data_IF_450050331684
#
_entry.id   IF_450050331684
#
_cell.length_a   1.000
_cell.length_b   1.000
_cell.length_c   1.000
_cell.angle_alpha   90.00
_cell.angle_beta   90.00
_cell.angle_gamma   90.00
#
_symmetry.space_group_name_H-M   'P 1'
#
loop_
_entity.id
_entity.type
_entity.pdbx_description
1 polymer ?
#
# COMPACT_ATOMS: atom_id res chain seq x y z
N UNK A 1 32.25 -61.61 9.86
CA UNK A 1 31.45 -61.82 11.20
C UNK A 1 30.47 -60.39 11.64
N UNK A 2 29.59 -61.09 11.19
CA UNK A 2 28.36 -61.38 11.92
C UNK A 2 27.41 -60.40 12.74
N UNK A 3 26.67 -59.53 12.31
CA UNK A 3 25.23 -59.98 11.71
C UNK A 3 24.56 -59.57 13.46
N UNK A 4 23.14 -59.65 13.22
CA UNK A 4 21.84 -59.36 14.41
C UNK A 4 21.93 -57.63 15.13
N UNK A 5 21.17 -57.00 14.97
CA UNK A 5 19.54 -57.52 14.21
C UNK A 5 18.69 -56.39 15.15
N UNK A 6 17.58 -55.60 13.76
CA UNK A 6 16.51 -56.02 14.23
C UNK A 6 15.54 -54.98 15.67
N UNK A 7 14.55 -54.33 15.69
CA UNK A 7 13.84 -53.99 15.02
C UNK A 7 12.73 -52.93 15.74
N UNK A 8 11.88 -51.73 14.71
CA UNK A 8 10.81 -51.90 15.37
C UNK A 8 10.83 -50.35 14.85
N UNK A 9 9.89 -49.72 13.55
CA UNK A 9 9.01 -49.03 13.65
C UNK A 9 7.87 -49.26 13.78
N UNK A 10 6.34 -48.42 14.18
CA UNK A 10 5.66 -46.52 13.92
C UNK A 10 5.18 -46.75 15.37
N UNK A 11 4.86 -45.78 15.96
CA UNK A 11 3.39 -44.60 15.68
C UNK A 11 3.33 -43.92 16.81
N UNK A 12 3.23 -42.47 16.42
CA UNK A 12 2.93 -41.51 17.22
C UNK A 12 2.90 -39.95 16.83
N UNK A 13 2.00 -39.27 16.37
CA UNK A 13 1.97 -37.77 15.93
C UNK A 13 2.82 -36.88 16.67
N UNK A 14 4.08 -36.53 16.48
CA UNK A 14 4.57 -35.88 17.27
C UNK A 14 4.58 -34.69 16.83
N UNK A 15 3.94 -34.03 17.17
CA UNK A 15 3.24 -31.82 17.01
C UNK A 15 5.04 -31.70 16.98
N UNK A 16 5.74 -31.33 15.37
CA UNK A 16 6.71 -30.69 15.78
C UNK A 16 6.56 -29.38 15.18
N UNK A 17 6.34 -28.39 16.46
CA UNK A 17 6.37 -26.80 16.40
C UNK A 17 7.12 -26.76 15.69
N UNK A 18 7.66 -25.80 14.44
CA UNK A 18 8.41 -25.40 14.04
C UNK A 18 7.86 -23.83 13.82
N UNK A 19 8.60 -23.63 15.25
CA UNK A 19 8.60 -21.67 14.92
C UNK A 19 9.71 -21.52 13.76
N UNK A 20 9.40 -21.40 12.27
CA UNK A 20 9.67 -21.07 11.64
C UNK A 20 9.16 -19.06 11.72
N UNK A 21 10.64 -18.69 11.94
CA UNK A 21 10.38 -17.14 11.49
C UNK A 21 9.57 -17.11 10.62
N UNK A 22 8.63 -16.12 9.87
CA UNK A 22 8.05 -15.91 9.30
C UNK A 22 9.18 -14.35 8.32
N UNK A 23 9.68 -14.50 7.64
CA UNK A 23 10.77 -14.31 6.96
C UNK A 23 9.89 -13.46 5.78
N UNK A 24 9.93 -11.86 5.10
CA UNK A 24 9.25 -11.75 4.29
C UNK A 24 10.58 -11.20 3.04
N UNK A 25 10.45 -12.05 1.96
CA UNK A 25 12.04 -11.62 1.14
C UNK A 25 11.61 -10.38 0.35
N UNK A 26 10.30 -9.76 0.66
CA UNK A 26 9.94 -8.31 0.13
C UNK A 26 9.36 -7.52 1.11
N UNK A 27 10.16 -6.62 1.97
CA UNK A 27 9.28 -5.82 3.11
C UNK A 27 9.52 -4.75 2.15
N UNK A 28 8.86 -3.62 2.10
CA UNK A 28 9.04 -2.31 1.42
C UNK A 28 9.63 -1.29 2.40
N UNK A 29 9.28 -1.85 3.95
CA UNK A 29 10.17 -1.06 4.92
C UNK A 29 11.44 -1.30 4.57
N UNK A 30 12.23 -2.13 4.18
CA UNK A 30 13.49 -2.24 3.96
C UNK A 30 14.18 -1.21 2.79
N UNK A 31 13.10 -0.39 2.09
CA UNK A 31 13.29 0.01 1.44
C UNK A 31 14.07 1.33 1.24
N UNK A 32 13.64 2.24 2.79
CA UNK A 32 14.49 3.18 3.84
C UNK A 32 15.82 2.67 3.68
N UNK A 33 16.42 1.72 3.46
CA UNK A 33 17.62 1.54 3.59
C UNK A 33 17.52 0.94 2.06
N UNK A 34 18.03 1.37 0.83
CA UNK A 34 18.24 1.26 -0.32
C UNK A 34 19.00 0.51 -0.71
N UNK A 35 18.98 -0.29 -2.06
CA UNK A 35 20.52 0.18 -2.80
C UNK A 35 20.81 1.44 -3.31
N UNK A 36 20.67 2.42 -2.58
CA UNK A 36 21.08 3.43 -3.09
C UNK A 36 21.00 4.77 -2.30
N UNK A 37 21.37 4.64 -0.74
CA UNK A 37 21.57 4.98 0.13
C UNK A 37 21.47 4.68 1.82
N UNK A 38 22.49 4.13 2.11
CA UNK A 38 22.41 3.99 3.37
C UNK A 38 22.00 5.04 4.26
N UNK A 39 21.39 4.75 5.55
CA UNK A 39 20.81 5.53 6.22
C UNK A 39 21.66 6.22 6.93
N UNK A 40 22.93 6.18 6.71
CA UNK A 40 24.25 6.69 7.25
C UNK A 40 24.63 7.83 6.34
N UNK A 41 24.26 7.40 4.97
CA UNK A 41 24.93 8.91 3.73
C UNK A 41 23.55 9.56 3.18
N UNK A 42 22.64 10.06 4.11
CA UNK A 42 21.20 10.92 3.24
C UNK A 42 21.95 12.09 3.27
N UNK A 43 21.04 12.89 1.48
CA UNK A 43 21.27 13.52 0.86
C UNK A 43 20.66 14.89 2.37
N UNK A 44 21.92 15.51 2.56
CA UNK A 44 22.03 16.53 4.10
C UNK A 44 21.26 17.73 2.95
N UNK A 45 21.19 18.20 2.25
CA UNK A 45 21.51 19.20 1.03
C UNK A 45 19.83 18.76 0.33
N UNK A 46 19.20 17.65 0.82
CA UNK A 46 17.89 17.87 0.50
C UNK A 46 16.78 18.35 1.64
N UNK A 47 17.34 18.48 2.87
CA UNK A 47 16.58 19.00 4.19
C UNK A 47 17.20 20.15 4.09
N UNK A 48 18.69 20.54 3.75
CA UNK A 48 18.97 22.03 4.33
C UNK A 48 18.52 23.10 3.12
N UNK A 49 18.59 22.47 1.69
CA UNK A 49 17.83 23.74 0.96
C UNK A 49 16.61 24.39 1.45
N UNK A 50 16.62 25.82 0.96
CA UNK A 50 16.03 26.73 1.71
C UNK A 50 13.79 26.08 1.19
N UNK A 51 13.59 25.45 2.47
CA UNK A 51 11.99 24.90 2.02
C UNK A 51 11.42 26.63 2.37
N UNK A 52 10.52 26.76 1.89
CA UNK A 52 10.02 28.04 1.99
C UNK A 52 8.65 28.04 3.13
N UNK A 53 8.94 26.67 3.39
CA UNK A 53 7.65 26.01 4.75
C UNK A 53 8.25 25.78 5.93
N UNK A 54 9.49 25.89 5.46
CA UNK A 54 10.13 25.68 7.34
C UNK A 54 10.11 27.00 7.75
N UNK A 55 9.87 27.12 8.89
CA UNK A 55 10.22 27.90 10.03
C UNK A 55 11.19 28.42 10.76
N UNK A 56 11.39 29.55 10.37
CA UNK A 56 12.46 30.26 10.05
C UNK A 56 13.43 30.42 11.31
N UNK A 57 12.49 30.08 12.97
CA UNK A 57 12.96 30.64 14.12
C UNK A 57 13.63 29.42 14.57
N UNK A 58 13.62 28.16 13.77
CA UNK A 58 14.29 26.66 14.16
C UNK A 58 15.31 26.52 13.15
N UNK A 59 15.55 27.23 12.35
CA UNK A 59 16.96 26.90 11.08
C UNK A 59 18.03 27.35 12.17
N UNK A 60 18.25 28.09 12.74
CA UNK A 60 19.85 28.44 13.47
C UNK A 60 19.86 28.10 15.34
N UNK A 61 18.50 27.24 15.50
CA UNK A 61 18.74 26.73 16.53
C UNK A 61 19.81 26.34 17.45
N UNK A 62 20.25 26.55 18.22
CA UNK A 62 21.36 25.80 18.85
C UNK A 62 21.51 24.79 19.89
N UNK A 63 21.10 23.67 19.47
CA UNK A 63 20.16 22.60 20.63
C UNK A 63 21.76 21.52 20.56
N UNK A 64 21.97 21.71 21.83
CA UNK A 64 22.42 20.71 22.73
C UNK A 64 22.88 20.46 23.72
N UNK A 65 23.38 21.34 24.33
CA UNK A 65 24.31 21.41 25.99
C UNK A 65 23.36 21.55 26.87
N UNK A 66 22.03 21.18 26.44
CA UNK A 66 21.32 21.09 27.64
C UNK A 66 20.07 20.27 28.26
N UNK A 67 19.78 19.30 27.41
CA UNK A 67 18.18 18.32 26.77
C UNK A 67 18.42 17.20 27.77
N UNK A 68 17.55 17.49 28.56
CA UNK A 68 17.26 16.03 29.36
C UNK A 68 16.88 14.43 28.35
N UNK A 69 16.83 13.03 29.28
CA UNK A 69 16.16 12.20 28.41
C UNK A 69 14.94 12.90 27.72
N UNK A 70 13.90 13.51 27.85
CA UNK A 70 12.83 13.75 27.07
C UNK A 70 12.86 14.33 25.77
N UNK A 71 13.74 15.01 25.18
CA UNK A 71 15.13 15.35 23.96
C UNK A 71 14.64 14.46 22.69
N UNK A 72 15.59 13.49 23.73
CA UNK A 72 16.26 11.87 23.14
C UNK A 72 14.63 11.46 22.50
N UNK A 73 13.72 11.55 23.51
CA UNK A 73 12.73 10.47 22.89
C UNK A 73 11.64 11.08 22.03
N UNK A 74 11.57 12.63 21.75
CA UNK A 74 11.04 13.31 20.67
C UNK A 74 11.83 13.07 19.68
N UNK A 75 13.10 13.18 19.07
CA UNK A 75 13.80 12.81 18.19
C UNK A 75 13.56 11.52 17.76
N UNK A 76 13.90 10.27 18.47
CA UNK A 76 13.35 9.22 18.34
C UNK A 76 11.79 8.91 17.70
N UNK A 77 10.97 9.64 18.13
CA UNK A 77 9.33 9.86 17.89
C UNK A 77 9.24 10.29 16.53
N UNK A 78 10.75 11.21 16.21
CA UNK A 78 10.12 12.39 14.86
C UNK A 78 10.96 11.77 13.88
N UNK A 79 12.08 11.01 14.13
CA UNK A 79 12.94 9.56 13.28
C UNK A 79 11.75 8.92 12.44
N UNK A 80 11.04 8.34 13.93
CA UNK A 80 9.89 7.24 13.71
C UNK A 80 8.91 7.74 12.30
N UNK A 81 8.84 9.26 13.19
CA UNK A 81 7.43 9.52 11.35
C UNK A 81 8.38 9.85 10.26
N UNK A 82 9.09 10.52 9.98
CA UNK A 82 10.16 10.53 9.13
C UNK A 82 9.92 9.17 8.21
N UNK A 83 10.65 8.39 8.86
CA UNK A 83 10.78 6.97 8.43
C UNK A 83 9.72 6.30 7.65
N UNK A 84 8.32 6.02 7.82
CA UNK A 84 7.12 5.77 7.19
C UNK A 84 6.74 6.89 6.36
N UNK A 85 6.77 8.33 6.48
CA UNK A 85 6.60 9.51 5.70
C UNK A 85 7.76 8.86 4.37
N UNK A 86 9.08 9.34 4.37
CA UNK A 86 9.88 8.64 3.25
C UNK A 86 9.31 7.67 2.87
N UNK A 87 8.84 5.97 3.50
CA UNK A 87 8.88 5.12 3.17
C UNK A 87 7.55 5.43 2.07
N UNK A 88 6.37 6.12 2.56
CA UNK A 88 5.24 6.03 1.87
C UNK A 88 5.43 6.79 0.71
N UNK A 89 5.98 8.06 0.58
CA UNK A 89 6.85 8.77 -0.36
C UNK A 89 7.32 8.13 -1.76
N UNK A 90 8.57 7.22 -1.05
CA UNK A 90 9.12 5.76 -2.22
C UNK A 90 8.47 5.29 -2.90
N UNK A 91 7.39 4.24 -2.11
CA UNK A 91 6.57 3.47 -2.49
C UNK A 91 5.25 3.86 -3.53
N UNK A 92 5.03 4.67 -3.63
CA UNK A 92 4.23 5.91 -4.40
C UNK A 92 4.97 5.66 -6.38
N UNK A 93 6.11 5.87 -6.19
CA UNK A 93 7.07 5.46 -7.57
C UNK A 93 7.06 3.98 -7.83
N UNK A 94 7.07 3.02 -6.80
CA UNK A 94 7.19 1.34 -6.89
C UNK A 94 6.07 0.82 -7.38
N UNK A 95 6.05 0.06 -8.63
CA UNK A 95 5.36 -1.24 -9.11
C UNK A 95 5.38 -2.08 -7.90
N UNK A 96 4.12 -2.51 -7.09
CA UNK A 96 2.91 -2.84 -7.41
C UNK A 96 1.90 -1.57 -6.52
N UNK A 97 2.95 -0.63 -5.75
CA UNK A 97 2.10 0.25 -5.15
C UNK A 97 1.60 1.77 -5.68
N UNK A 98 1.74 1.56 -6.40
CA UNK A 98 1.88 2.80 -7.64
C UNK A 98 0.63 3.39 -7.53
N UNK A 99 -0.08 4.43 -7.54
CA UNK A 99 -0.89 4.79 -8.00
C UNK A 99 -1.96 5.84 -8.80
N UNK A 100 -0.19 5.57 -9.69
CA UNK A 100 -0.54 6.49 -11.05
C UNK A 100 -1.55 5.58 -12.01
N UNK A 101 -2.99 4.67 -11.98
CA UNK A 101 -3.26 3.67 -12.52
C UNK A 101 -3.57 4.43 -13.98
N UNK A 102 -4.00 5.24 -14.36
CA UNK A 102 -3.83 5.53 -15.86
C UNK A 102 -3.02 6.04 -16.77
N UNK A 103 -2.09 6.19 -15.93
CA UNK A 103 -1.08 7.36 -16.62
C UNK A 103 0.31 6.26 -17.69
N UNK A 104 0.68 6.65 -18.75
CA UNK A 104 1.42 6.15 -19.20
C UNK A 104 1.23 4.93 -19.97
N UNK A 105 0.23 4.09 -19.86
CA UNK A 105 -0.62 2.98 -20.57
C UNK A 105 -0.35 1.81 -19.46
N UNK A 106 -0.05 1.69 -18.60
CA UNK A 106 0.50 0.68 -17.52
C UNK A 106 -0.64 -0.34 -17.12
N UNK A 107 -1.92 0.36 -17.00
CA UNK A 107 -3.24 -0.21 -16.32
C UNK A 107 -3.25 -1.63 -17.36
N UNK A 108 -3.10 -2.54 -16.80
CA UNK A 108 -3.77 -4.06 -17.41
C UNK A 108 -5.16 -4.12 -18.63
N UNK A 109 -5.32 -3.88 -19.53
CA UNK A 109 -6.07 -3.89 -20.24
C UNK A 109 -6.91 -5.40 -20.62
N UNK A 110 -8.18 -5.84 -20.19
CA UNK A 110 -8.93 -6.91 -19.96
C UNK A 110 -9.77 -6.64 -21.62
N UNK A 111 -9.03 -7.32 -22.69
CA UNK A 111 -9.78 -7.44 -23.61
C UNK A 111 -10.54 -8.43 -24.43
N UNK A 112 -10.74 -9.34 -23.37
CA UNK A 112 -11.59 -10.43 -23.40
C UNK A 112 -12.95 -10.65 -22.53
N UNK A 113 -13.84 -11.11 -22.88
CA UNK A 113 -15.04 -11.00 -21.93
C UNK A 113 -14.76 -12.60 -20.85
N UNK A 114 -14.49 -13.13 -21.30
CA UNK A 114 -13.90 -14.66 -20.62
C UNK A 114 -12.20 -15.27 -20.42
N UNK A 115 -12.19 -15.43 -19.42
CA UNK A 115 -10.67 -15.58 -18.92
C UNK A 115 -9.49 -16.73 -19.93
N UNK A 116 -9.11 -16.45 -20.52
CA UNK A 116 -8.43 -17.83 -21.17
C UNK A 116 -7.00 -18.44 -20.00
N UNK A 117 -6.75 -19.35 -20.13
CA UNK A 117 -5.86 -20.00 -19.35
C UNK A 117 -4.70 -19.43 -19.36
N UNK A 118 -4.08 -18.76 -20.48
CA UNK A 118 -3.01 -18.45 -21.13
C UNK A 118 -3.26 -16.63 -20.82
N UNK A 119 -3.71 -16.06 -20.22
CA UNK A 119 -4.09 -15.03 -19.57
C UNK A 119 -2.47 -14.29 -19.40
N UNK A 120 -2.12 -15.08 -18.60
CA UNK A 120 -0.47 -13.99 -18.15
C UNK A 120 0.40 -15.38 -17.20
N UNK A 121 1.65 -14.53 -17.54
CA UNK A 121 2.69 -15.86 -16.89
C UNK A 121 2.60 -15.52 -15.60
N UNK A 122 3.19 -16.71 -15.09
CA UNK A 122 2.99 -16.94 -13.45
C UNK A 122 3.94 -15.73 -12.48
N UNK A 123 4.44 -15.50 -13.63
CA UNK A 123 5.34 -14.07 -12.98
C UNK A 123 4.55 -12.41 -12.78
N UNK A 124 3.78 -13.10 -13.46
CA UNK A 124 2.76 -11.67 -13.15
C UNK A 124 1.36 -11.28 -12.67
N UNK A 125 1.46 -12.58 -11.99
CA UNK A 125 0.47 -13.60 -10.72
C UNK A 125 0.56 -12.39 -9.60
N UNK A 126 2.27 -12.04 -9.27
CA UNK A 126 2.22 -11.39 -8.16
C UNK A 126 1.06 -10.00 -8.24
N UNK A 127 0.87 -9.10 -9.27
CA UNK A 127 0.27 -7.86 -9.14
C UNK A 127 -0.60 -8.22 -8.85
N UNK A 128 -1.50 -9.71 -8.65
CA UNK A 128 -2.90 -9.32 -7.88
C UNK A 128 -2.55 -9.96 -6.49
N UNK A 129 -2.13 -10.87 -6.12
CA UNK A 129 -1.46 -11.45 -4.48
C UNK A 129 -1.69 -9.89 -3.73
N UNK A 130 -1.92 -10.15 -2.54
CA UNK A 130 -2.27 -8.95 -1.26
C UNK A 130 -2.75 -7.89 -1.93
N UNK A 131 -3.83 -7.99 -2.45
CA UNK A 131 -4.63 -6.62 -3.10
C UNK A 131 -6.10 -7.08 -2.22
N UNK A 132 -6.71 -5.94 -1.26
CA UNK A 132 -8.07 -6.17 -0.51
C UNK A 132 -9.17 -6.16 -1.71
N UNK A 133 -8.66 -5.73 -2.92
CA UNK A 133 -9.97 -5.60 -3.94
C UNK A 133 -9.30 -5.43 -5.15
N UNK A 134 -10.52 -5.76 -6.47
CA UNK A 134 -10.25 -5.31 -7.75
C UNK A 134 -10.64 -3.90 -8.19
N UNK A 135 -10.46 -3.56 -8.91
CA UNK A 135 -11.16 -2.02 -9.61
C UNK A 135 -11.30 -1.88 -11.01
N UNK A 136 -12.21 -2.04 -11.27
CA UNK A 136 -12.47 -2.08 -12.94
C UNK A 136 -13.28 -0.39 -13.52
N UNK A 137 -12.19 -0.14 -14.12
CA UNK A 137 -12.34 0.86 -15.11
C UNK A 137 -13.26 0.49 -16.00
N UNK A 138 -14.47 1.16 -16.30
CA UNK A 138 -15.04 0.94 -17.73
C UNK A 138 -14.00 1.54 -19.03
N UNK A 139 -14.36 1.11 -20.20
CA UNK A 139 -13.46 1.93 -21.29
C UNK A 139 -13.51 3.35 -21.26
N UNK A 140 -14.74 3.78 -21.30
CA UNK A 140 -14.84 5.88 -21.53
C UNK A 140 -15.09 6.17 -20.38
N UNK A 141 -15.09 5.65 -18.65
CA UNK A 141 -15.59 5.70 -17.66
C UNK A 141 -14.65 7.40 -17.21
N UNK A 142 -13.34 7.42 -17.48
CA UNK A 142 -12.92 8.39 -16.78
C UNK A 142 -11.38 9.07 -17.55
N UNK A 143 -11.06 10.64 -17.58
CA UNK A 143 -9.72 10.38 -18.55
C UNK A 143 -8.45 9.71 -17.84
N UNK A 144 -7.56 9.86 -18.91
CA UNK A 144 -6.32 9.29 -18.01
C UNK A 144 -5.67 10.14 -16.73
N UNK A 145 -5.98 11.46 -16.45
CA UNK A 145 -6.05 12.52 -15.87
C UNK A 145 -6.85 12.04 -14.72
N UNK A 146 -7.63 12.02 -14.85
CA UNK A 146 -8.98 11.65 -13.70
C UNK A 146 -8.73 10.18 -12.95
N UNK A 147 -8.22 9.24 -13.92
CA UNK A 147 -7.55 7.73 -13.37
C UNK A 147 -6.95 7.78 -12.58
N UNK A 148 -5.31 8.69 -12.80
CA UNK A 148 -4.39 8.70 -11.94
C UNK A 148 -4.61 9.53 -10.85
N UNK A 149 -5.46 10.62 -10.88
CA UNK A 149 -6.13 10.77 -9.98
C UNK A 149 -6.53 10.38 -8.24
N UNK A 150 -7.62 9.56 -9.21
CA UNK A 150 -8.19 8.25 -8.14
C UNK A 150 -7.49 7.32 -7.85
N UNK A 151 -6.43 7.17 -8.28
CA UNK A 151 -5.80 5.88 -7.78
C UNK A 151 -4.94 6.65 -6.99
N UNK A 152 -4.46 8.36 -6.92
CA UNK A 152 -3.84 9.30 -5.88
C UNK A 152 -4.76 9.11 -4.62
N UNK A 153 -5.97 9.23 -4.83
CA UNK A 153 -7.29 9.20 -3.80
C UNK A 153 -7.08 7.91 -3.38
N UNK A 154 -7.64 7.15 -4.18
CA UNK A 154 -7.08 5.68 -3.08
C UNK A 154 -6.07 5.74 -2.16
N UNK A 155 -4.83 5.93 -2.91
CA UNK A 155 -3.91 5.28 -2.28
C UNK A 155 -4.00 6.41 -0.29
N UNK A 156 -3.96 7.95 -0.59
CA UNK A 156 -4.21 8.72 0.81
C UNK A 156 -5.23 8.38 1.77
N UNK A 157 -6.22 7.79 0.97
CA UNK A 157 -7.39 7.02 1.98
C UNK A 157 -6.73 5.48 2.55
N UNK A 158 -6.19 5.01 2.07
CA UNK A 158 -5.02 3.66 2.91
C UNK A 158 -4.14 3.96 3.85
N UNK A 159 -3.63 5.48 3.26
CA UNK A 159 -2.44 6.08 4.41
C UNK A 159 -3.60 6.21 5.25
N UNK A 160 -4.33 6.91 5.54
CA UNK A 160 -5.47 7.79 6.59
C UNK A 160 -6.03 6.54 7.27
N UNK A 161 -6.54 5.73 7.20
CA UNK A 161 -7.17 4.44 7.56
C UNK A 161 -5.99 3.72 8.66
N UNK A 162 -4.67 3.77 8.01
CA UNK A 162 -3.16 3.41 8.67
C UNK A 162 -2.48 4.17 9.63
N UNK A 163 -2.91 5.25 9.69
CA UNK A 163 -2.58 6.35 10.62
C UNK A 163 -1.18 6.77 9.92
N UNK A 164 -1.03 6.48 8.67
CA UNK A 164 0.46 7.01 8.13
C UNK A 164 1.40 6.09 7.90
N UNK A 165 0.84 4.76 8.37
CA UNK A 165 1.62 3.25 8.79
C UNK A 165 1.05 1.82 7.97
N UNK A 166 0.56 2.14 6.77
CA UNK A 166 -0.20 1.23 5.89
C UNK A 166 0.94 -0.29 6.03
N UNK A 167 0.52 -1.18 6.07
CA UNK A 167 0.99 -2.79 6.00
C UNK A 167 1.18 -3.25 4.65
N UNK A 168 2.35 -2.29 3.92
CA UNK A 168 3.07 -2.49 2.71
C UNK A 168 3.99 -4.05 2.32
N UNK A 169 3.89 -4.58 3.32
CA UNK A 169 4.65 -6.17 3.31
C UNK A 169 4.52 -6.72 2.51
N UNK A 170 5.21 -7.80 1.37
CA UNK A 170 4.88 -8.76 0.86
C UNK A 170 3.68 -8.46 -0.80
N UNK A 171 4.10 -7.02 -0.57
CA UNK A 171 2.95 -6.43 -1.57
C UNK A 171 1.35 -6.17 -1.28
N UNK A 172 1.08 -5.47 0.06
CA UNK A 172 -0.22 -5.42 0.71
C UNK A 172 -0.50 -4.03 0.60
N UNK A 173 -1.91 -4.01 -0.59
CA UNK A 173 -2.42 -2.51 -1.09
C UNK A 173 -3.95 -2.91 -1.16
N UNK A 174 -4.87 -2.04 -0.99
CA UNK A 174 -6.23 -1.34 -1.06
C UNK A 174 -6.46 -2.17 -2.34
N UNK A 175 -5.86 -1.99 -3.48
CA UNK A 175 -6.37 -2.03 -4.35
C UNK A 175 -5.80 -2.88 -5.72
N UNK A 176 -5.86 -3.74 -6.91
CA UNK A 176 -5.26 -3.99 -7.93
C UNK A 176 -6.46 -3.09 -9.27
N UNK A 177 -5.98 -1.98 -9.71
CA UNK A 177 -6.98 -1.47 -10.76
C UNK A 177 -6.17 -2.01 -11.95
N UNK A 178 -7.82 -2.23 -13.15
CA UNK A 178 -7.55 -2.50 -14.07
C UNK A 178 -8.66 -2.22 -15.36
N UNK A 179 -8.20 -1.90 -16.53
CA UNK A 179 -8.91 -1.29 -17.41
C UNK A 179 -9.89 -2.22 -18.18
N UNK A 180 -10.80 -2.04 -18.95
CA UNK A 180 -12.08 -2.55 -19.45
C UNK A 180 -11.53 -2.14 -20.84
N UNK A 181 -11.28 -3.08 -21.61
CA UNK A 181 -10.74 -2.45 -23.06
C UNK A 181 -12.19 -2.83 -24.02
N UNK A 182 -12.18 -2.51 -24.93
CA UNK A 182 -13.33 -2.74 -26.21
C UNK A 182 -14.11 -3.56 -26.17
N UNK A 183 -13.35 -4.54 -26.36
CA UNK A 183 -13.75 -5.82 -26.12
C UNK A 183 -13.73 -6.73 -24.73
N UNK A 184 -13.56 -6.55 -23.74
CA UNK A 184 -13.71 -7.11 -22.39
C UNK A 184 -15.19 -7.03 -22.23
N UNK A 185 -15.47 -7.77 -20.69
CA UNK A 185 -17.18 -7.70 -20.34
C UNK A 185 -17.96 -6.51 -20.44
N UNK A 186 -19.14 -6.55 -20.96
CA UNK A 186 -20.10 -5.60 -21.53
C UNK A 186 -21.03 -5.44 -20.88
N UNK A 187 -21.21 -5.98 -19.08
CA UNK A 187 -22.50 -5.87 -17.88
C UNK A 187 -21.61 -6.70 -16.90
N UNK A 188 -22.55 -6.36 -15.97
CA UNK A 188 -22.00 -7.03 -14.78
C UNK A 188 -22.25 -8.14 -14.47
N UNK A 189 -22.82 -9.09 -15.12
CA UNK A 189 -22.68 -10.27 -15.38
C UNK A 189 -21.44 -10.85 -15.79
N UNK A 190 -21.28 -10.68 -16.73
CA UNK A 190 -20.28 -10.92 -17.53
C UNK A 190 -19.09 -10.61 -16.50
N UNK A 191 -18.36 -9.70 -16.27
CA UNK A 191 -17.53 -8.83 -15.31
C UNK A 191 -17.92 -9.68 -13.86
N UNK A 192 -18.56 -10.40 -13.96
CA UNK A 192 -18.45 -11.17 -11.99
C UNK A 192 -18.17 -12.23 -13.01
N UNK A 193 -18.67 -13.10 -14.00
CA UNK A 193 -18.12 -13.93 -14.26
C UNK A 193 -16.86 -14.45 -14.84
N UNK A 194 -16.17 -13.21 -15.32
CA UNK A 194 -14.56 -12.87 -15.56
C UNK A 194 -13.84 -12.99 -14.24
N UNK A 195 -14.37 -12.13 -13.27
CA UNK A 195 -13.71 -11.75 -11.90
C UNK A 195 -13.20 -13.55 -11.11
N UNK A 196 -14.60 -13.98 -11.08
CA UNK A 196 -14.47 -15.35 -10.44
C UNK A 196 -13.72 -16.48 -11.65
N UNK A 197 -13.31 -16.05 -12.47
CA UNK A 197 -12.48 -16.73 -13.99
C UNK A 197 -11.19 -16.50 -13.36
N UNK A 198 -10.47 -15.26 -13.18
CA UNK A 198 -9.85 -14.31 -12.38
C UNK A 198 -8.95 -15.10 -11.46
N UNK A 199 -9.64 -14.75 -10.26
CA UNK A 199 -10.06 -15.63 -8.60
C UNK A 199 -9.72 -17.15 -8.99
N UNK A 200 -10.18 -18.19 -9.61
CA UNK A 200 -9.74 -19.29 -10.15
C UNK A 200 -8.32 -19.64 -10.50
N UNK A 201 -8.20 -18.56 -11.29
CA UNK A 201 -6.62 -18.57 -11.88
C UNK A 201 -5.58 -18.38 -10.88
N UNK A 202 -5.65 -17.35 -10.40
CA UNK A 202 -4.54 -16.60 -9.05
C UNK A 202 -4.51 -17.39 -8.20
N UNK A 203 -5.84 -18.10 -7.73
CA UNK A 203 -5.80 -19.25 -6.95
C UNK A 203 -5.24 -20.70 -7.15
N UNK A 204 -4.52 -20.80 -8.54
CA UNK A 204 -4.34 -22.32 -9.23
C UNK A 204 -2.70 -21.94 -8.92
N UNK A 205 -2.38 -20.59 -9.35
CA UNK A 205 -0.81 -20.41 -9.58
C UNK A 205 -0.20 -20.31 -8.00
N UNK A 206 -1.09 -20.35 -6.82
CA UNK A 206 -0.44 -19.81 -5.54
C UNK A 206 0.59 -20.63 -4.92
N UNK A 207 0.58 -22.02 -5.37
CA UNK A 207 1.23 -23.09 -5.35
C UNK A 207 2.64 -23.07 -6.27
N UNK A 208 2.60 -21.87 -7.29
CA UNK A 208 3.41 -21.95 -8.37
C UNK A 208 4.97 -21.91 -7.79
N UNK A 209 6.26 -22.57 -8.14
CA UNK A 209 7.66 -22.78 -7.42
C UNK A 209 7.91 -20.90 -8.38
N UNK A 210 8.11 -19.98 -7.08
CA UNK A 210 8.92 -19.32 -8.00
C UNK A 210 10.21 -18.96 -6.96
N UNK A 211 10.98 -18.00 -8.00
CA UNK A 211 12.75 -17.37 -7.03
C UNK A 211 12.55 -16.19 -7.61
N UNK A 212 11.92 -15.79 -6.19
CA UNK A 212 12.46 -13.91 -6.36
C UNK A 212 13.86 -13.78 -6.35
N UNK A 213 15.17 -13.74 -6.29
CA UNK A 213 15.96 -13.62 -6.68
C UNK A 213 16.82 -14.49 -8.36
N UNK A 214 15.87 -14.19 -9.27
CA UNK A 214 16.66 -14.19 -11.19
C UNK A 214 17.96 -13.99 -10.63
N UNK A 215 19.03 -14.77 -11.04
CA UNK A 215 20.58 -14.89 -11.54
C UNK A 215 20.77 -13.76 -12.02
N UNK A 216 20.59 -11.98 -11.29
CA UNK A 216 21.26 -11.04 -11.71
C UNK A 216 23.00 -10.72 -11.54
N UNK A 217 23.30 -11.74 -11.37
CA UNK A 217 24.38 -12.10 -10.52
C UNK A 217 25.61 -12.08 -12.14
N UNK A 218 25.08 -12.38 -12.82
CA UNK A 218 26.19 -12.47 -14.25
C UNK A 218 26.60 -11.30 -14.95
N UNK A 219 25.58 -11.16 -15.52
CA UNK A 219 25.76 -9.94 -16.69
C UNK A 219 25.19 -8.02 -16.40
N UNK A 220 25.54 -7.99 -15.40
CA UNK A 220 25.53 -6.35 -14.94
C UNK A 220 26.87 -5.98 -14.93
N UNK A 221 27.48 -5.56 -15.53
CA UNK A 221 29.09 -4.61 -15.99
C UNK A 221 30.14 -5.34 -15.06
N UNK A 222 31.21 -5.81 -16.29
CA UNK A 222 32.50 -6.16 -15.36
C UNK A 222 33.73 -5.63 -14.67
N UNK A 223 32.47 -3.83 -14.01
CA UNK A 223 33.58 -3.21 -13.52
C UNK A 223 32.88 -2.90 -11.96
N UNK A 224 31.90 -3.23 -11.17
CA UNK A 224 31.36 -2.64 -10.19
C UNK A 224 31.77 -4.18 -9.56
N UNK A 225 32.43 -4.43 -8.60
CA UNK A 225 31.95 -5.49 -7.42
C UNK A 225 30.85 -5.52 -6.99
N UNK A 226 30.06 -6.73 -6.94
CA UNK A 226 28.70 -6.61 -6.38
C UNK A 226 28.31 -6.11 -4.66
N UNK A 227 28.09 -4.58 -4.38
CA UNK A 227 28.67 -4.97 -2.62
C UNK A 227 28.03 -5.88 -1.76
N UNK A 228 29.36 -6.29 -1.34
CA UNK A 228 28.83 -7.74 -0.14
C UNK A 228 27.82 -7.11 0.84
N UNK A 229 27.41 -6.17 0.71
CA UNK A 229 26.24 -5.28 1.71
C UNK A 229 24.65 -5.53 0.85
N UNK A 230 24.85 -5.91 -0.09
CA UNK A 230 23.38 -6.09 -0.91
C UNK A 230 22.57 -7.35 -0.39
N UNK A 231 23.61 -8.33 0.13
CA UNK A 231 23.10 -9.92 0.69
C UNK A 231 23.05 -9.66 2.28
N UNK A 232 23.25 -8.56 2.58
CA UNK A 232 22.50 -8.20 4.57
C UNK A 232 21.47 -7.27 4.37
N UNK A 233 21.37 -6.89 3.53
CA UNK A 233 20.33 -6.05 3.34
C UNK A 233 18.69 -6.44 3.42
N UNK A 234 18.98 -8.16 2.91
CA UNK A 234 17.64 -8.50 2.47
C UNK A 234 17.46 -9.71 4.06
N UNK A 235 17.96 -9.15 4.83
CA UNK A 235 17.94 -10.30 5.94
C UNK A 235 18.90 -11.55 5.25
N UNK A 236 18.96 -12.65 6.27
CA UNK A 236 18.98 -13.58 5.65
C UNK A 236 18.67 -14.18 4.62
N UNK A 237 19.82 -14.17 3.23
CA UNK A 237 18.53 -14.72 1.88
C UNK A 237 17.57 -16.21 2.32
N UNK A 238 16.47 -16.25 2.09
CA UNK A 238 15.70 -17.24 2.38
C UNK A 238 16.43 -18.47 1.50
N UNK A 239 16.61 -19.61 2.15
CA UNK A 239 16.68 -20.60 1.40
C UNK A 239 16.58 -20.63 -0.03
N UNK A 240 17.68 -21.02 -0.32
CA UNK A 240 17.82 -21.03 -1.99
C UNK A 240 16.69 -22.10 -3.05
N UNK A 241 16.44 -22.84 -2.12
CA UNK A 241 14.89 -23.70 -2.49
C UNK A 241 13.55 -22.67 -3.01
N UNK A 242 14.10 -22.94 -4.20
CA UNK A 242 12.76 -22.33 -5.23
C UNK A 242 10.93 -22.55 -3.93
N UNK A 243 10.42 -22.24 -3.64
CA UNK A 243 9.54 -21.64 -2.94
C UNK A 243 8.16 -21.19 -3.68
N UNK A 244 7.17 -21.45 -3.08
CA UNK A 244 5.52 -20.86 -3.66
C UNK A 244 5.81 -19.83 -3.43
N UNK A 245 4.87 -18.95 -4.34
CA UNK A 245 3.96 -17.69 -3.48
C UNK A 245 3.46 -17.90 -2.03
N UNK A 246 2.43 -18.60 -2.07
CA UNK A 246 2.14 -18.88 -0.90
C UNK A 246 2.95 -18.71 0.07
N UNK A 247 4.35 -19.44 0.14
CA UNK A 247 5.44 -20.11 1.04
C UNK A 247 5.63 -18.50 1.25
N UNK A 248 5.92 -17.84 0.49
CA UNK A 248 6.43 -16.03 0.46
C UNK A 248 5.49 -15.73 1.06
N UNK A 249 4.33 -15.91 1.76
CA UNK A 249 3.27 -14.98 1.82
C UNK A 249 2.31 -14.24 1.33
N UNK A 250 2.44 -14.75 0.34
CA UNK A 250 1.46 -13.76 -1.08
C UNK A 250 0.57 -14.44 -1.01
N UNK A 251 -0.43 -14.04 -1.01
CA UNK A 251 -1.99 -14.99 -0.50
C UNK A 251 -3.38 -14.11 -2.09
N UNK A 252 -3.87 -14.63 -1.71
CA UNK A 252 -5.34 -13.82 -1.92
C UNK A 252 -6.33 -13.32 -1.00
N UNK A 253 -6.11 -12.02 -0.62
CA UNK A 253 -6.77 -11.60 0.17
C UNK A 253 -8.70 -11.90 0.24
N UNK A 254 -9.28 -11.82 1.47
CA UNK A 254 -9.99 -12.31 1.79
C UNK A 254 -11.79 -11.58 0.91
N UNK A 255 -11.60 -10.24 0.50
CA UNK A 255 -12.38 -9.88 0.09
C UNK A 255 -12.34 -9.33 -1.52
N UNK A 256 -11.02 -9.70 -2.04
CA UNK A 256 -11.03 -10.51 -2.93
C UNK A 256 -11.40 -11.03 -4.15
N UNK A 257 -11.90 -11.88 -3.70
CA UNK A 257 -13.04 -12.95 -4.07
C UNK A 257 -14.14 -12.28 -3.81
N UNK A 258 -14.81 -11.63 -3.02
CA UNK A 258 -16.15 -11.48 -2.41
C UNK A 258 -16.73 -10.23 -3.12
N UNK A 259 -15.76 -9.66 -3.47
CA UNK A 259 -16.20 -8.16 -3.63
C UNK A 259 -15.56 -7.32 -4.69
N UNK A 260 -15.90 -6.47 -5.73
CA UNK A 260 -15.44 -5.79 -6.41
C UNK A 260 -15.92 -4.46 -6.73
N UNK A 261 -15.29 -3.16 -7.25
CA UNK A 261 -15.36 -1.71 -7.30
C UNK A 261 -15.58 -1.94 -8.87
N UNK A 262 -16.18 -0.73 -9.57
CA UNK A 262 -16.25 -0.22 -10.61
C UNK A 262 -16.47 1.12 -10.40
N UNK A 263 -15.53 1.77 -11.68
CA UNK A 263 -15.60 3.08 -12.07
C UNK A 263 -16.51 2.95 -13.41
N UNK A 264 -17.53 3.60 -13.22
CA UNK A 264 -18.25 3.95 -14.67
C UNK A 264 -18.95 4.98 -15.34
N UNK A 265 -18.35 6.21 -14.82
CA UNK A 265 -18.42 7.28 -15.37
C UNK A 265 -19.03 8.38 -14.49
N UNK A 266 -20.28 8.21 -13.83
CA UNK A 266 -21.32 8.14 -12.66
C UNK A 266 -20.55 9.05 -11.81
N UNK A 267 -20.94 10.63 -11.61
CA UNK A 267 -20.53 11.47 -9.93
C UNK A 267 -21.58 12.07 -9.77
N UNK A 268 -21.78 12.80 -8.44
CA UNK A 268 -23.31 12.96 -8.06
C UNK A 268 -23.96 14.60 -8.82
N UNK A 269 -24.44 14.35 -9.79
CA UNK A 269 -24.87 15.35 -10.59
C UNK A 269 -25.34 17.01 -9.87
N UNK A 270 -25.56 16.71 -8.78
CA UNK A 270 -25.08 18.10 -8.19
C UNK A 270 -24.05 19.17 -8.26
N UNK A 271 -22.82 18.28 -8.43
CA UNK A 271 -21.44 18.70 -8.28
C UNK A 271 -20.79 19.56 -9.30
N UNK A 272 -20.76 19.68 -10.35
CA UNK A 272 -20.16 21.38 -10.69
C UNK A 272 -21.29 22.01 -10.73
N UNK A 273 -21.20 22.47 -9.60
CA UNK A 273 -21.76 23.70 -8.44
C UNK A 273 -20.39 24.79 -8.77
N UNK A 274 -20.88 25.80 -9.16
CA UNK A 274 -19.58 27.16 -9.65
C UNK A 274 -18.26 26.83 -8.61
N UNK A 275 -16.99 26.92 -9.84
CA UNK A 275 -15.42 26.93 -8.58
C UNK A 275 -15.73 28.05 -7.68
N UNK A 276 -15.18 27.01 -6.68
CA UNK A 276 -15.32 28.58 -5.62
C UNK A 276 -14.22 29.29 -5.73
N UNK A 277 -14.58 30.47 -5.26
CA UNK A 277 -13.47 31.61 -5.56
C UNK A 277 -12.50 31.21 -5.13
N UNK A 278 -10.82 31.39 -5.74
CA UNK A 278 -10.08 31.38 -4.71
C UNK A 278 -9.66 32.27 -4.04
N UNK A 279 -9.48 32.28 -2.85
CA UNK A 279 -9.24 33.68 -1.78
C UNK A 279 -8.09 34.51 -2.63
N UNK A 280 -8.46 35.74 -1.95
CA UNK A 280 -7.25 36.75 -2.55
C UNK A 280 -5.93 36.13 -2.07
N UNK A 281 -5.56 36.07 -1.14
CA UNK A 281 -4.66 35.08 -0.17
C UNK A 281 -3.81 33.53 -0.65
N UNK A 282 -4.70 33.51 -1.13
CA UNK A 282 -4.66 31.35 -1.64
C UNK A 282 -3.51 31.19 -2.46
N UNK A 283 -2.60 30.48 -2.25
CA UNK A 283 -1.43 29.90 -3.32
C UNK A 283 -2.60 29.39 -4.01
N UNK A 284 -2.17 29.32 -5.79
CA UNK A 284 -2.99 28.59 -6.54
C UNK A 284 -2.51 26.99 -6.89
N UNK A 285 -1.58 26.12 -5.73
CA UNK A 285 -0.84 25.03 -6.26
C UNK A 285 -2.42 24.48 -4.57
N UNK A 286 -2.57 25.43 -3.98
CA UNK A 286 -3.33 24.88 -2.72
C UNK A 286 -5.23 25.35 -2.89
N UNK A 287 -5.33 26.10 -4.10
CA UNK A 287 -6.90 26.34 -4.52
C UNK A 287 -6.80 24.93 -5.25
N UNK A 288 -6.05 25.26 -6.66
CA UNK A 288 -5.98 23.85 -6.97
C UNK A 288 -6.32 22.53 -6.64
N UNK A 289 -5.42 22.37 -5.59
CA UNK A 289 -5.47 21.21 -4.59
C UNK A 289 -6.76 20.52 -3.95
N UNK A 290 -7.74 21.79 -3.26
CA UNK A 290 -8.94 21.98 -2.66
C UNK A 290 -9.69 21.64 -3.94
N UNK A 291 -9.95 22.13 -4.89
CA UNK A 291 -11.11 21.92 -5.98
C UNK A 291 -10.72 20.12 -6.64
N UNK A 292 -9.55 19.83 -6.48
CA UNK A 292 -9.33 18.61 -7.39
C UNK A 292 -9.81 17.48 -6.37
N UNK A 293 -9.37 17.96 -5.06
CA UNK A 293 -10.39 16.61 -3.57
C UNK A 293 -11.50 16.68 -3.83
N UNK A 294 -12.04 17.95 -3.55
CA UNK A 294 -13.70 18.17 -3.46
C UNK A 294 -14.27 17.87 -5.02
N UNK A 295 -13.66 17.82 -6.54
CA UNK A 295 -14.33 16.62 -7.13
C UNK A 295 -14.18 15.70 -7.13
N UNK A 296 -12.91 14.49 -6.72
CA UNK A 296 -12.77 13.82 -6.10
C UNK A 296 -13.62 12.67 -5.41
N UNK A 297 -14.19 13.67 -3.93
CA UNK A 297 -14.69 13.22 -3.46
C UNK A 297 -16.21 12.67 -3.60
N UNK A 298 -16.70 13.22 -4.86
CA UNK A 298 -18.25 13.25 -5.64
C UNK A 298 -18.11 12.12 -6.43
N UNK A 299 -17.15 11.65 -6.70
CA UNK A 299 -17.14 10.06 -7.64
C UNK A 299 -17.20 9.53 -7.08
N UNK A 300 -18.43 8.82 -7.98
CA UNK A 300 -19.12 7.41 -7.16
C UNK A 300 -18.41 5.99 -7.86
N UNK A 301 -19.09 5.40 -7.35
CA UNK A 301 -18.73 3.70 -7.28
C UNK A 301 -19.71 2.48 -6.89
N UNK A 302 -19.48 1.63 -8.12
CA UNK A 302 -19.98 0.55 -7.54
C UNK A 302 -19.50 -0.59 -6.74
N UNK A 303 -20.17 -0.47 -5.67
CA UNK A 303 -19.31 -2.36 -4.69
C UNK A 303 -20.59 -3.44 -5.52
N UNK A 304 -19.70 -4.29 -5.72
CA UNK A 304 -20.70 -5.56 -6.54
C UNK A 304 -20.04 -6.84 -5.42
N UNK A 305 -20.94 -7.62 -5.21
CA UNK A 305 -21.10 -8.83 -4.46
C UNK A 305 -20.42 -9.92 -6.08
N UNK A 306 -19.81 -10.54 -5.63
CA UNK A 306 -19.49 -11.87 -6.39
C UNK A 306 -20.58 -13.14 -6.11
N UNK A 307 -20.77 -13.16 -4.65
CA UNK A 307 -21.64 -14.84 -4.45
C UNK A 307 -20.78 -15.57 -4.22
N UNK A 308 -19.39 -15.14 -4.06
CA UNK A 308 -18.26 -16.22 -3.28
C UNK A 308 -17.80 -15.79 -1.94
N UNK A 309 -18.65 -15.83 -0.74
CA UNK A 309 -18.89 -15.19 0.27
C UNK A 309 -18.55 -16.23 1.16
N UNK A 310 -18.10 -17.60 0.89
CA UNK A 310 -18.22 -19.11 1.59
C UNK A 310 -16.98 -19.14 3.09
N UNK A 311 -16.09 -17.99 2.69
CA UNK A 311 -14.53 -17.81 3.53
C UNK A 311 -14.68 -16.41 3.93
N UNK A 312 -15.76 -16.06 3.86
CA UNK A 312 -16.06 -15.04 5.45
C UNK A 312 -16.48 -15.06 6.59
N UNK A 313 -16.05 -14.55 7.19
CA UNK A 313 -16.99 -14.67 8.63
C UNK A 313 -18.69 -14.56 8.75
N UNK A 314 -19.06 -13.50 7.83
CA UNK A 314 -20.09 -13.70 7.73
C UNK A 314 -20.54 -13.34 6.41
N UNK A 315 -21.50 -12.93 5.31
CA UNK A 315 -21.81 -13.07 4.11
C UNK A 315 -22.08 -11.02 4.17
N UNK A 316 -21.19 -10.54 3.10
CA UNK A 316 -21.06 -8.83 2.87
C UNK A 316 -22.86 -8.57 3.18
N UNK A 317 -23.19 -7.46 3.95
CA UNK A 317 -23.94 -6.90 3.74
C UNK A 317 -24.32 -5.38 3.79
N UNK A 318 -24.95 -5.25 2.41
CA UNK A 318 -24.99 -3.79 1.75
C UNK A 318 -26.07 -2.46 3.59
N UNK A 319 -27.09 -3.08 3.68
CA UNK A 319 -28.16 -2.70 4.53
C UNK A 319 -27.90 -1.52 5.56
N UNK A 320 -26.40 -1.43 5.89
CA UNK A 320 -25.73 -0.35 7.32
C UNK A 320 -25.56 1.14 5.49
N UNK A 321 -25.32 0.56 4.95
CA UNK A 321 -24.93 1.67 3.95
C UNK A 321 -26.43 2.61 3.34
N UNK A 322 -27.57 1.36 3.40
CA UNK A 322 -29.31 2.01 3.14
C UNK A 322 -29.22 2.41 4.03
N UNK A 323 -29.43 2.09 5.54
CA UNK A 323 -29.92 2.75 6.52
C UNK A 323 -29.21 3.94 6.78
N UNK A 324 -27.68 4.20 6.49
CA UNK A 324 -27.33 5.81 6.82
C UNK A 324 -27.83 6.63 5.73
N UNK A 325 -28.43 6.11 4.72
CA UNK A 325 -29.00 6.83 3.34
C UNK A 325 -27.80 7.31 2.60
N UNK A 326 -26.27 6.35 2.45
CA UNK A 326 -25.15 6.53 1.84
C UNK A 326 -25.58 5.67 0.66
N UNK A 327 -26.07 4.71 0.18
CA UNK A 327 -26.64 4.26 -0.69
C UNK A 327 -27.48 5.01 -1.50
N UNK A 328 -26.48 5.10 -3.22
CA UNK A 328 -27.37 5.64 -4.23
C UNK A 328 -27.94 5.12 -4.86
N UNK A 329 -28.88 5.65 -6.46
CA UNK A 329 -29.65 4.76 -7.14
C UNK A 329 -28.49 4.20 -7.88
N UNK A 330 -28.45 3.30 -8.62
CA UNK A 330 -27.51 2.29 -9.21
C UNK A 330 -27.28 3.12 -10.85
N UNK A 331 -28.22 3.87 -11.31
CA UNK A 331 -28.76 4.12 -12.55
C UNK A 331 -27.78 3.51 -13.52
N UNK A 332 -27.52 2.04 -13.82
CA UNK A 332 -27.12 1.30 -14.99
C UNK A 332 -28.56 0.38 -15.88
N UNK A 333 -28.46 0.50 -17.16
CA UNK A 333 -29.36 0.13 -17.81
C UNK A 333 -29.27 -1.62 -17.83
N UNK A 334 -28.28 -2.34 -17.56
CA UNK A 334 -27.69 -3.29 -17.55
C UNK A 334 -27.93 -4.17 -15.79
N UNK A 335 -28.29 -3.35 -15.12
CA UNK A 335 -29.18 -3.38 -13.93
C UNK A 335 -30.20 -3.46 -13.50
N UNK A 336 -31.36 -4.22 -13.47
CA UNK A 336 -33.01 -4.05 -13.50
C UNK A 336 -33.37 -4.16 -11.99
N UNK A 337 -32.56 -3.99 -11.00
CA UNK A 337 -32.88 -3.91 -9.22
C UNK A 337 -33.35 -4.78 -8.47
N UNK A 338 -33.95 -6.46 -9.22
CA UNK A 338 -34.69 -7.71 -9.12
C UNK A 338 -34.13 -7.79 -7.27
N UNK A 339 -32.76 -7.45 -7.00
CA UNK A 339 -31.86 -8.09 -5.54
C UNK A 339 -31.11 -6.49 -5.30
N UNK A 340 -31.43 -5.35 -4.36
CA UNK A 340 -30.84 -4.13 -4.16
C UNK A 340 -29.51 -4.97 -2.69
N UNK A 341 -29.55 -6.29 -2.68
CA UNK A 341 -28.49 -6.24 -2.26
C UNK A 341 -27.21 -7.04 -3.01
N UNK A 342 -27.12 -7.08 -4.02
CA UNK A 342 -25.84 -7.57 -4.84
C UNK A 342 -24.79 -6.28 -5.37
N UNK A 343 -25.54 -5.47 -5.56
CA UNK A 343 -25.02 -4.37 -6.52
C UNK A 343 -25.72 -3.31 -5.83
N UNK A 344 -24.55 -2.17 -4.66
CA UNK A 344 -24.64 -0.82 -4.32
C UNK A 344 -23.91 0.15 -5.33
N UNK A 345 -24.46 1.79 -5.54
CA UNK A 345 -23.72 3.07 -5.94
C UNK A 345 -23.64 3.70 -4.24
N UNK A 346 -22.23 4.28 -4.20
CA UNK A 346 -21.72 5.04 -3.62
C UNK A 346 -20.80 5.90 -3.65
N UNK A 347 -20.23 6.85 -2.80
CA UNK A 347 -19.05 7.77 -3.07
C UNK A 347 -17.81 6.59 -2.44
N UNK A 348 -16.89 7.56 -3.44
CA UNK A 348 -15.33 6.14 -3.71
C UNK A 348 -15.11 6.60 -1.91
N UNK A 349 -14.74 7.40 -1.41
CA UNK A 349 -14.65 7.23 0.18
C UNK A 349 -15.11 6.59 0.82
N UNK A 350 -16.84 6.62 0.62
CA UNK A 350 -17.76 5.64 1.71
C UNK A 350 -17.54 4.22 0.93
N UNK A 351 -16.98 3.88 -0.03
CA UNK A 351 -16.54 2.41 -0.26
C UNK A 351 -15.44 1.83 0.06
N UNK A 352 -14.10 2.66 0.13
CA UNK A 352 -13.10 2.66 0.90
C UNK A 352 -13.43 2.07 2.34
N UNK A 353 -14.06 3.01 3.18
CA UNK A 353 -14.04 2.85 4.23
C UNK A 353 -14.99 1.78 4.40
N UNK A 354 -15.94 1.24 3.93
CA UNK A 354 -17.01 0.05 4.01
C UNK A 354 -15.84 -1.04 4.08
N UNK A 355 -15.34 -1.23 2.76
CA UNK A 355 -14.08 -2.21 2.60
C UNK A 355 -13.51 -2.66 3.45
N UNK A 356 -12.94 -1.09 4.26
CA UNK A 356 -11.97 -1.26 5.54
C UNK A 356 -12.62 -2.11 6.59
N UNK A 357 -14.31 -1.62 6.67
CA UNK A 357 -14.86 -1.72 8.18
C UNK A 357 -14.83 -3.48 8.12
N UNK A 358 -14.95 -4.22 6.68
CA UNK A 358 -15.37 -5.25 6.49
C UNK A 358 -13.70 -5.82 6.78
N UNK A 359 -12.91 -5.52 6.55
CA UNK A 359 -11.49 -6.31 6.97
C UNK A 359 -11.33 -6.09 8.45
N UNK A 360 -11.69 -5.38 8.82
CA UNK A 360 -11.28 -5.33 10.35
C UNK A 360 -12.18 -6.05 10.98
N UNK A 361 -13.57 -6.22 10.36
CA UNK A 361 -14.07 -7.54 10.99
C UNK A 361 -13.87 -8.81 10.85
N UNK A 362 -13.07 -8.83 9.67
CA UNK A 362 -12.95 -10.55 9.27
C UNK A 362 -11.55 -10.49 10.36
N UNK A 363 -10.59 -9.30 10.22
CA UNK A 363 -9.73 -9.34 11.22
C UNK A 363 -10.08 -10.01 12.56
N UNK A 364 -11.00 -9.23 13.21
CA UNK A 364 -11.36 -9.87 14.66
C UNK A 364 -12.45 -10.91 14.71
N UNK A 365 -12.18 -11.72 13.67
CA UNK A 365 -13.03 -12.90 13.60
C UNK A 365 -11.79 -14.55 13.63
N UNK A 366 -11.12 -13.92 12.36
CA UNK A 366 -10.05 -15.00 12.40
C UNK A 366 -8.70 -14.74 13.04
N UNK A 367 -8.79 -15.45 14.09
CA UNK A 367 -7.19 -15.84 14.72
C UNK A 367 -5.89 -15.98 13.90
N UNK A 368 -6.43 -16.58 13.00
CA UNK A 368 -4.91 -15.66 11.71
C UNK A 368 -4.70 -14.70 11.28
N UNK A 369 -6.09 -13.81 10.81
CA UNK A 369 -5.84 -12.87 10.61
C UNK A 369 -5.32 -11.97 11.75
N UNK A 370 -5.69 -11.79 12.43
CA UNK A 370 -5.35 -11.36 13.72
C UNK A 370 -3.61 -11.52 13.46
N UNK A 371 -3.24 -12.06 14.09
CA UNK A 371 -1.96 -12.82 14.33
C UNK A 371 -0.67 -12.69 12.94
N UNK A 372 -1.52 -12.90 11.66
CA UNK A 372 -0.76 -11.97 10.59
C UNK A 372 -0.57 -10.26 10.57
N UNK A 373 -1.66 -9.60 10.84
CA UNK A 373 -1.62 -8.75 10.81
C UNK A 373 -1.06 -8.13 12.20
N UNK A 374 -0.40 -8.65 12.95
CA UNK A 374 0.03 -8.67 14.13
C UNK A 374 1.23 -8.33 13.93
N UNK A 375 2.20 -9.57 13.07
CA UNK A 375 3.20 -10.06 12.65
C UNK A 375 3.99 -8.99 11.82
N UNK A 376 2.93 -8.57 11.15
CA UNK A 376 3.06 -7.46 9.92
C UNK A 376 3.36 -5.90 10.58
N UNK A 377 2.95 -5.63 11.84
CA UNK A 377 3.06 -4.46 13.06
C UNK A 377 4.52 -4.59 13.38
N UNK A 378 4.61 -6.08 13.98
CA UNK A 378 5.70 -5.74 14.79
C UNK A 378 7.14 -6.07 13.54
N UNK A 379 7.09 -6.84 12.65
CA UNK A 379 7.91 -6.86 11.35
C UNK A 379 8.51 -5.06 11.09
N UNK A 380 7.59 -4.01 11.05
CA UNK A 380 7.11 -2.62 10.72
C UNK A 380 8.27 -1.96 11.59
N UNK A 381 7.76 -2.16 13.23
CA UNK A 381 8.36 -1.46 14.48
C UNK A 381 9.83 -2.35 14.25
N UNK A 382 10.11 -3.25 14.21
CA UNK A 382 11.34 -3.98 14.09
C UNK A 382 12.18 -2.70 13.35
N UNK A 383 12.17 -2.81 11.71
CA UNK A 383 12.69 -2.27 10.57
C UNK A 383 12.95 -0.76 11.39
N UNK A 384 11.46 -0.32 11.50
CA UNK A 384 12.06 1.13 11.88
C UNK A 384 12.76 1.50 13.38
N UNK A 385 12.80 0.82 14.01
CA UNK A 385 14.13 0.94 15.22
C UNK A 385 15.62 0.19 14.83
N UNK A 386 15.48 -0.78 14.29
CA UNK A 386 16.67 -1.01 13.24
C UNK A 386 17.41 0.61 12.50
N UNK A 387 16.31 1.02 11.33
CA UNK A 387 16.69 2.66 10.90
C UNK A 387 16.98 3.80 12.15
N UNK A 388 16.58 4.03 12.59
CA UNK A 388 16.30 4.79 13.60
C UNK A 388 18.14 3.93 14.54
N UNK A 389 18.13 3.12 14.60
CA UNK A 389 19.81 2.97 15.65
C UNK A 389 20.59 2.94 14.12
N UNK A 390 20.48 2.63 13.14
CA UNK A 390 21.46 3.55 12.24
C UNK A 390 22.04 4.73 12.30
N UNK A 391 20.61 5.36 12.09
CA UNK A 391 20.91 6.61 11.87
C UNK A 391 21.44 7.63 13.15
N UNK A 392 21.09 6.94 14.38
CA UNK A 392 21.21 7.76 15.59
C UNK A 392 22.84 7.54 15.68
N UNK A 393 23.15 6.05 15.06
CA UNK A 393 24.90 5.83 15.52
C UNK A 393 25.45 6.54 14.62
N UNK A 394 25.47 6.46 13.63
CA UNK A 394 25.62 7.55 12.20
C UNK A 394 26.17 8.68 12.98
N UNK A 395 24.90 9.56 13.56
CA UNK A 395 25.26 10.63 13.71
C UNK A 395 26.01 10.92 14.99
N UNK A 396 26.14 9.74 15.88
CA UNK A 396 27.36 9.81 16.86
C UNK A 396 28.72 10.16 16.28
N UNK A 397 28.76 9.54 15.52
CA UNK A 397 29.99 9.74 14.75
C UNK A 397 30.52 11.27 13.55
N UNK A 398 29.04 11.83 13.09
CA UNK A 398 29.66 13.04 12.08
C UNK A 398 28.80 14.24 12.58
N UNK A 399 27.90 14.20 13.94
CA UNK A 399 27.20 14.98 14.31
C UNK A 399 26.08 14.76 13.78
N UNK A 400 24.81 15.28 14.87
CA UNK A 400 23.54 15.61 14.68
C UNK A 400 23.03 16.51 13.61
N UNK A 401 23.64 17.61 13.72
CA UNK A 401 23.20 18.55 12.45
C UNK A 401 23.78 18.09 10.42
N UNK A 402 24.92 17.38 10.62
CA UNK A 402 25.75 16.65 9.63
C UNK A 402 24.81 15.25 9.21
N UNK A 403 24.07 15.06 9.78
CA UNK A 403 23.02 13.61 8.95
C UNK A 403 22.10 14.72 8.68
N UNK A 404 21.52 14.58 7.55
CA UNK A 404 19.96 15.26 7.03
C UNK A 404 18.62 15.11 8.27
N UNK A 405 18.68 13.54 8.33
CA UNK A 405 17.34 12.84 9.02
C UNK A 405 17.55 13.41 10.09
N UNK A 406 18.73 13.25 11.38
CA UNK A 406 18.69 13.81 12.73
C UNK A 406 18.73 15.40 12.49
N UNK A 407 19.56 16.81 11.45
CA UNK A 407 18.98 17.60 11.41
C UNK A 407 17.59 17.62 11.22
N UNK A 408 16.76 17.12 10.81
CA UNK A 408 15.34 17.49 10.35
C UNK A 408 14.44 17.17 11.51
N UNK A 409 14.72 15.98 11.78
CA UNK A 409 14.27 15.11 13.29
C UNK A 409 14.17 16.45 14.75
N UNK A 410 15.42 16.91 14.80
CA UNK A 410 15.71 17.99 15.82
C UNK A 410 15.11 19.19 16.12
N UNK A 411 14.86 19.66 14.64
CA UNK A 411 14.19 20.71 14.49
C UNK A 411 12.87 20.87 14.56
N UNK A 412 12.22 19.41 13.88
CA UNK A 412 10.84 19.24 14.37
C UNK A 412 10.24 18.82 15.94
N UNK A 413 11.37 18.24 16.43
CA UNK A 413 10.74 17.99 17.92
C UNK A 413 11.35 18.94 18.69
N UNK A 414 11.91 20.42 18.12
CA UNK A 414 11.88 21.21 19.01
C UNK A 414 10.57 22.24 18.43
N UNK A 415 9.92 22.38 17.63
CA UNK A 415 8.56 23.00 17.20
C UNK A 415 7.68 22.61 18.06
N UNK A 416 7.59 21.08 18.06
CA UNK A 416 6.78 20.25 18.68
C UNK A 416 7.03 21.06 20.55
N UNK A 417 8.28 20.68 20.76
CA UNK A 417 8.14 21.16 22.04
C UNK A 417 7.06 22.70 22.62
N UNK A 418 7.44 23.36 21.74
CA UNK A 418 6.87 24.72 21.69
C UNK A 418 5.81 24.73 21.48
N UNK A 419 4.80 23.72 20.80
CA UNK A 419 3.60 23.80 20.52
C UNK A 419 3.52 24.12 18.92
N UNK A 420 4.81 24.46 18.32
CA UNK A 420 4.82 24.90 16.71
C UNK A 420 5.24 23.29 16.06
N UNK A 421 5.09 24.17 14.66
CA UNK A 421 5.43 23.00 14.04
C UNK A 421 6.72 23.63 12.84
N UNK A 422 7.75 22.89 12.62
CA UNK A 422 9.11 23.40 11.98
C UNK A 422 8.35 23.34 10.22
N UNK A 423 8.24 22.16 10.29
CA UNK A 423 7.50 22.10 8.91
C UNK A 423 6.19 21.86 8.15
N UNK A 424 6.00 21.89 6.99
CA UNK A 424 4.26 21.56 6.65
C UNK A 424 3.93 20.23 7.12
N UNK A 425 4.53 19.50 6.92
CA UNK A 425 4.54 18.14 6.88
C UNK A 425 4.42 17.05 8.02
N UNK A 426 5.12 17.91 9.29
CA UNK A 426 4.40 18.21 10.80
C UNK A 426 3.14 17.85 10.77
N UNK A 427 2.29 19.31 9.84
CA UNK A 427 0.83 19.32 10.34
C UNK A 427 -0.17 18.96 8.86
N UNK A 428 -0.04 18.62 7.67
CA UNK A 428 -0.04 18.40 6.52
C UNK A 428 0.77 17.21 5.87
N UNK A 429 0.76 16.42 6.13
CA UNK A 429 2.08 15.83 5.66
C UNK A 429 2.12 15.67 3.87
N UNK A 430 2.82 15.69 2.91
CA UNK A 430 3.10 15.43 1.66
C UNK A 430 2.45 14.38 0.96
N UNK A 431 2.03 13.89 1.61
CA UNK A 431 1.34 12.36 1.54
C UNK A 431 -0.46 12.41 1.46
N UNK A 432 -0.75 12.96 2.08
CA UNK A 432 -2.27 14.18 2.00
C UNK A 432 -2.62 14.92 0.70
N UNK A 433 -1.36 15.47 0.29
CA UNK A 433 -1.23 16.23 -1.11
C UNK A 433 -1.92 15.51 -2.55
N UNK A 434 -2.53 15.58 -3.28
CA UNK A 434 -2.98 15.01 -4.31
C UNK A 434 -2.19 15.46 -5.71
N UNK A 435 -1.84 16.64 -5.39
CA UNK A 435 -1.46 17.15 -6.94
C UNK A 435 0.31 17.17 -6.51
N UNK A 436 0.76 17.24 -5.34
CA UNK A 436 2.63 17.14 -5.47
C UNK A 436 2.96 15.68 -5.24
N UNK A 437 2.10 14.95 -6.53
CA UNK A 437 2.71 13.81 -6.63
C UNK A 437 3.23 13.60 -7.78
N UNK A 438 3.09 14.36 -8.91
CA UNK A 438 3.87 14.67 -10.16
C UNK A 438 5.45 14.52 -9.30
N UNK A 439 6.24 13.54 -9.59
CA UNK A 439 7.43 13.07 -10.04
C UNK A 439 7.83 12.69 -11.02
#
# INVERSE_FOLDING_TARGET
MSDSGQSSEPTGPGIIQIYEQSFSAISPYLITCPPYGDPVNPDINRYRKDCPSYNAKYLQAAIWNSMANEASSLIRKELQAIFFEETALYLRSVEPYRPGWRRGGLLTTINEPSLSKQWFAPEATIEYLNKQMMVYFEPTSVTSVEGDRLGRYVYREWLRLHDGRPPFQRHNFFAKAVQIGEKGPRNLQELTAFHKALCGVISAHLDDMVDFYPEVDQKMDMDMDPPAERSAIFGPRPSQRVQSWRDHGHTMCHLFRALYMVIDDQSLSEARGPSRARYECEDVAHYLEREHDRSLSQYTVLLVKTEDEAHLHSPISFLPLFEAGLALDVRRHDYYGACQDTVIRVRLETAIRFVWQLLRKEESCFKRFKEEAQAQRDEQEELCETWIKKVMKHSEEIGLEENGYTWLATRRAQAKLNGEAFDDDQVNPLWEHLNHWEG
#
